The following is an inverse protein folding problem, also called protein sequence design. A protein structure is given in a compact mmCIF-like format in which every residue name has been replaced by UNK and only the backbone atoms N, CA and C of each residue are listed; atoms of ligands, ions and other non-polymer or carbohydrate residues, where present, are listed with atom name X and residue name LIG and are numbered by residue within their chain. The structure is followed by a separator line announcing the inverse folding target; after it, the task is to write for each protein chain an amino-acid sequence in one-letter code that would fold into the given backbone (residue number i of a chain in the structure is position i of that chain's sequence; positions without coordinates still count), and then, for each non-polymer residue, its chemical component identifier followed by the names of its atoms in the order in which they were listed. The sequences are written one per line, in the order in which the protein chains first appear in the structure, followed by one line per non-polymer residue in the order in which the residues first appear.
data_IF_979205976710
#
_entry.id   IF_979205976710
#
_cell.length_a   1.000
_cell.length_b   1.000
_cell.length_c   1.000
_cell.angle_alpha   90.00
_cell.angle_beta   90.00
_cell.angle_gamma   90.00
#
_symmetry.space_group_name_H-M   'P 1'
#
loop_
_entity.id
_entity.type
_entity.pdbx_description
1 polymer ?
#
# COMPACT_ATOMS: atom_id res chain seq x y z
N UNK A 1 -2.79 -26.33 -70.33
CA UNK A 1 -2.88 -24.77 -70.00
C UNK A 1 -3.85 -24.27 -69.09
N UNK A 2 -4.06 -24.94 -68.37
CA UNK A 2 -5.45 -24.77 -66.78
C UNK A 2 -4.41 -24.81 -65.31
N UNK A 3 -3.28 -25.23 -65.35
CA UNK A 3 -2.98 -25.48 -63.56
C UNK A 3 -2.34 -24.04 -62.93
N UNK A 4 -2.15 -22.89 -63.53
CA UNK A 4 -1.29 -22.05 -62.98
C UNK A 4 -2.34 -21.20 -62.75
N UNK A 5 -3.87 -20.88 -62.93
CA UNK A 5 -4.95 -20.39 -62.26
C UNK A 5 -5.18 -20.40 -61.04
N UNK A 6 -5.05 -21.81 -60.83
CA UNK A 6 -6.12 -22.63 -59.57
C UNK A 6 -5.25 -22.06 -58.39
N UNK A 7 -3.69 -22.06 -58.28
CA UNK A 7 -2.66 -21.91 -57.14
C UNK A 7 -2.64 -20.40 -57.27
N UNK A 8 -2.92 -19.05 -57.90
CA UNK A 8 -3.13 -17.97 -57.42
C UNK A 8 -4.17 -17.76 -57.04
N UNK A 9 -5.64 -18.38 -57.01
CA UNK A 9 -6.62 -18.01 -56.12
C UNK A 9 -6.76 -18.59 -54.50
N UNK A 10 -5.90 -20.02 -54.43
CA UNK A 10 -5.82 -20.45 -53.09
C UNK A 10 -4.77 -19.82 -52.07
N UNK A 11 -3.91 -18.93 -53.04
CA UNK A 11 -2.77 -18.14 -52.79
C UNK A 11 -3.56 -17.08 -51.85
N UNK A 12 -4.36 -16.13 -52.58
CA UNK A 12 -5.25 -14.70 -52.39
C UNK A 12 -6.64 -15.37 -51.11
N UNK A 13 -6.56 -16.63 -51.14
CA UNK A 13 -7.83 -16.84 -50.05
C UNK A 13 -7.11 -17.09 -48.44
N UNK A 14 -5.92 -17.28 -48.76
CA UNK A 14 -5.18 -18.06 -47.74
C UNK A 14 -4.09 -16.88 -46.98
N UNK A 15 -3.77 -15.39 -47.70
CA UNK A 15 -3.69 -14.19 -47.31
C UNK A 15 -4.55 -13.68 -46.40
N UNK A 16 -5.82 -13.22 -47.09
CA UNK A 16 -7.23 -13.08 -46.15
C UNK A 16 -7.35 -13.38 -45.27
N UNK A 17 -7.31 -14.22 -44.92
CA UNK A 17 -7.78 -15.67 -43.61
C UNK A 17 -6.84 -14.81 -42.89
N UNK A 18 -5.44 -14.47 -42.38
CA UNK A 18 -5.11 -14.69 -41.55
C UNK A 18 -4.73 -12.88 -41.13
N UNK A 19 -5.31 -12.05 -42.22
CA UNK A 19 -5.58 -10.25 -41.45
C UNK A 19 -6.48 -10.25 -40.67
N UNK A 20 -7.00 -11.14 -40.03
CA UNK A 20 -8.68 -10.86 -39.37
C UNK A 20 -8.51 -11.59 -38.02
N UNK A 21 -7.19 -11.93 -37.73
CA UNK A 21 -7.19 -12.30 -36.03
C UNK A 21 -6.58 -11.57 -35.14
N UNK A 22 -6.25 -10.65 -35.63
CA UNK A 22 -5.46 -9.70 -35.11
C UNK A 22 -6.18 -8.67 -33.99
N UNK A 23 -6.78 -8.92 -33.98
CA UNK A 23 -8.79 -7.52 -33.62
C UNK A 23 -9.09 -8.25 -31.83
N UNK A 24 -8.40 -8.45 -31.27
CA UNK A 24 -9.32 -8.82 -29.74
C UNK A 24 -8.15 -8.65 -29.15
N UNK A 25 -7.26 -7.98 -28.58
CA UNK A 25 -6.81 -7.08 -27.48
C UNK A 25 -7.34 -5.74 -27.15
N UNK A 26 -8.39 -5.53 -26.64
CA UNK A 26 -8.92 -4.61 -26.23
C UNK A 26 -7.26 -4.60 -24.78
N UNK A 27 -6.86 -3.11 -24.74
CA UNK A 27 -6.18 -2.31 -23.43
C UNK A 27 -7.33 -3.01 -22.62
N UNK A 28 -7.26 -3.87 -21.41
CA UNK A 28 -8.01 -3.44 -20.38
C UNK A 28 -7.54 -2.19 -19.65
N UNK A 29 -8.33 -1.20 -19.80
CA UNK A 29 -8.19 0.36 -19.05
C UNK A 29 -7.93 0.01 -17.60
N UNK A 30 -6.86 0.09 -17.30
CA UNK A 30 -6.46 0.24 -15.57
C UNK A 30 -7.26 0.94 -15.13
N UNK A 31 -8.27 0.42 -14.68
CA UNK A 31 -9.36 1.15 -13.81
C UNK A 31 -8.49 1.11 -12.62
N UNK A 32 -8.19 2.58 -12.46
CA UNK A 32 -7.38 2.98 -10.82
C UNK A 32 -7.86 2.21 -9.82
N UNK A 33 -6.79 1.88 -9.34
CA UNK A 33 -7.25 1.20 -7.91
C UNK A 33 -7.72 1.93 -6.72
N UNK A 34 -7.35 3.49 -7.00
CA UNK A 34 -7.92 4.70 -6.55
C UNK A 34 -8.85 4.70 -5.40
N UNK A 35 -9.90 4.64 -6.14
CA UNK A 35 -11.67 4.49 -5.60
C UNK A 35 -11.37 3.70 -4.04
N UNK A 36 -10.94 2.51 -3.98
CA UNK A 36 -11.06 2.34 -2.80
C UNK A 36 -10.56 2.89 -1.57
N UNK A 37 -9.54 3.82 -1.51
CA UNK A 37 -8.67 3.87 -0.51
C UNK A 37 -9.17 5.31 -0.01
N UNK A 38 -10.03 6.26 -0.87
CA UNK A 38 -11.32 7.15 -0.71
C UNK A 38 -12.62 7.33 0.20
N UNK A 39 -12.55 5.38 0.71
CA UNK A 39 -14.01 5.21 1.26
C UNK A 39 -13.30 4.80 2.80
N UNK A 40 -12.19 4.52 2.84
CA UNK A 40 -12.01 4.29 4.69
C UNK A 40 -11.34 5.38 4.93
N UNK A 41 -11.75 5.72 6.01
CA UNK A 41 -11.62 6.51 7.66
C UNK A 41 -10.68 5.81 8.19
N UNK A 42 -9.37 6.44 7.82
CA UNK A 42 -8.02 6.32 9.01
C UNK A 42 -8.36 6.47 10.33
N UNK A 43 -8.52 5.87 11.17
CA UNK A 43 -8.64 5.79 13.02
C UNK A 43 -7.88 5.24 13.52
N UNK A 44 -7.89 5.93 14.70
CA UNK A 44 -6.75 5.79 15.57
C UNK A 44 -7.41 4.03 16.39
N UNK A 45 -7.22 2.95 16.48
CA UNK A 45 -8.07 1.35 17.22
C UNK A 45 -6.55 1.31 18.61
N UNK A 46 -8.12 0.94 19.45
CA UNK A 46 -8.02 0.32 21.08
C UNK A 46 -6.62 -0.50 20.90
N UNK A 47 -6.38 -1.17 20.15
CA UNK A 47 -5.49 -1.89 20.31
C UNK A 47 -3.74 -1.33 20.06
N UNK A 48 -3.98 -0.16 19.76
CA UNK A 48 -2.98 0.63 19.47
C UNK A 48 -1.84 1.44 20.64
N UNK A 49 -0.61 1.16 20.99
CA UNK A 49 -0.27 1.37 22.05
C UNK A 49 -0.12 3.07 22.03
N UNK A 50 -0.39 3.92 20.99
CA UNK A 50 -0.27 5.57 21.24
C UNK A 50 -0.84 5.97 19.75
N UNK A 51 -1.19 6.66 19.50
CA UNK A 51 -1.89 7.53 17.84
C UNK A 51 -0.72 8.42 17.90
N UNK A 52 -0.76 9.37 18.98
CA UNK A 52 0.09 10.59 19.02
C UNK A 52 1.86 10.38 19.25
N UNK A 53 2.60 10.27 18.97
CA UNK A 53 4.25 10.51 18.84
C UNK A 53 4.26 11.72 18.95
N UNK A 54 4.71 12.30 20.41
CA UNK A 54 5.77 13.30 20.53
C UNK A 54 7.24 13.03 20.42
N UNK A 55 7.54 13.59 19.76
CA UNK A 55 9.64 13.30 18.91
C UNK A 55 9.93 14.50 19.45
N UNK A 56 11.21 15.04 19.50
CA UNK A 56 11.94 15.78 19.38
C UNK A 56 12.02 16.86 18.30
N UNK A 57 11.65 16.32 17.09
CA UNK A 57 11.36 16.98 15.71
C UNK A 57 10.07 17.47 15.58
N UNK A 58 9.01 16.77 15.92
CA UNK A 58 7.18 16.77 16.11
C UNK A 58 6.38 15.94 16.50
N UNK A 59 5.39 15.89 16.37
CA UNK A 59 4.07 15.77 16.79
C UNK A 59 3.51 14.95 15.56
N UNK A 60 3.56 13.56 15.46
CA UNK A 60 2.86 12.73 14.74
C UNK A 60 2.10 11.82 14.86
N UNK A 61 0.99 11.88 14.46
CA UNK A 61 -0.07 11.04 14.23
C UNK A 61 -0.31 9.32 13.19
N UNK A 62 -0.40 8.61 13.59
CA UNK A 62 -0.15 7.08 12.97
C UNK A 62 -1.92 6.50 13.14
N UNK A 63 -2.07 6.65 12.33
CA UNK A 63 -3.97 5.52 12.01
C UNK A 63 -4.32 4.37 11.06
N UNK A 64 -4.86 3.94 11.52
CA UNK A 64 -5.17 2.80 10.37
C UNK A 64 -6.65 2.58 10.07
N UNK A 65 -6.36 2.22 8.94
CA UNK A 65 -8.19 1.71 7.96
C UNK A 65 -7.83 0.23 7.65
N UNK A 66 -8.62 -0.31 7.69
CA UNK A 66 -9.07 -1.74 6.44
C UNK A 66 -10.75 -1.75 6.41
N UNK A 67 -11.23 -2.57 5.52
CA UNK A 67 -12.41 -2.90 5.11
C UNK A 67 -12.54 -3.63 6.36
N UNK A 68 -14.02 -3.46 7.67
CA UNK A 68 -14.85 -4.13 8.83
C UNK A 68 -12.87 -3.61 9.84
N UNK A 69 -12.56 -3.00 9.70
CA UNK A 69 -11.54 -2.49 10.76
C UNK A 69 -12.88 -2.56 12.39
N UNK A 70 -11.85 -2.71 12.92
CA UNK A 70 -12.17 -2.41 14.70
C UNK A 70 -11.49 -1.65 15.19
N UNK A 71 -11.11 -2.87 17.00
CA UNK A 71 -10.06 -2.42 17.25
C UNK A 71 -8.76 -3.47 17.01
N UNK A 72 -8.92 -3.88 16.33
CA UNK A 72 -7.77 -4.52 15.68
C UNK A 72 -7.54 -4.97 14.23
N UNK A 73 -6.22 -5.04 13.47
CA UNK A 73 -6.37 -4.94 12.18
C UNK A 73 -6.58 -6.17 12.11
N UNK A 74 -7.59 -7.04 10.87
CA UNK A 74 -7.41 -8.47 10.07
C UNK A 74 -6.12 -8.87 9.53
N UNK A 75 -5.34 -9.74 9.92
CA UNK A 75 -4.62 -10.61 8.77
C UNK A 75 -4.99 -11.23 7.39
N UNK A 76 -4.56 -11.29 6.51
CA UNK A 76 -4.68 -11.55 5.18
C UNK A 76 -5.62 -10.76 4.38
N UNK A 77 -6.38 -9.52 5.29
CA UNK A 77 -7.22 -8.51 4.36
C UNK A 77 -5.76 -6.94 4.32
N UNK A 78 -5.69 -6.37 2.90
CA UNK A 78 -5.40 -5.21 3.04
C UNK A 78 -5.73 -3.83 3.91
N UNK A 79 -5.01 -3.60 4.75
CA UNK A 79 -4.97 -2.27 5.77
C UNK A 79 -3.88 -0.85 5.06
N UNK A 80 -4.68 0.00 5.37
CA UNK A 80 -3.53 1.14 5.31
C UNK A 80 -3.22 1.88 6.50
N UNK A 81 -2.31 2.49 6.23
CA UNK A 81 -1.42 3.15 7.63
C UNK A 81 -1.55 4.69 7.29
N UNK A 82 -1.82 5.63 8.27
CA UNK A 82 -1.47 7.17 7.98
C UNK A 82 -0.64 7.38 8.89
N UNK A 83 -0.18 8.08 7.99
CA UNK A 83 1.08 8.91 8.88
C UNK A 83 1.26 10.54 9.00
N UNK A 84 0.41 11.39 9.57
CA UNK A 84 0.35 12.43 9.34
C UNK A 84 1.20 13.50 10.61
N UNK A 85 2.08 14.37 9.83
CA UNK A 85 2.90 15.80 10.84
C UNK A 85 2.23 16.69 11.22
N UNK A 86 1.33 16.98 13.00
CA UNK A 86 0.22 17.74 13.19
C UNK A 86 1.05 18.99 14.12
N UNK A 87 2.59 19.20 14.04
CA UNK A 87 3.14 20.13 14.31
C UNK A 87 2.76 21.64 14.02
N UNK A 88 2.18 22.32 14.19
CA UNK A 88 2.22 23.73 13.80
C UNK A 88 3.53 24.87 14.11
N UNK A 89 4.60 24.76 14.89
CA UNK A 89 5.42 25.10 15.88
C UNK A 89 6.93 25.37 14.55
N UNK A 90 6.32 26.55 13.67
CA UNK A 90 7.57 27.09 13.24
C UNK A 90 8.93 26.38 12.47
N UNK A 91 9.02 25.93 12.34
CA UNK A 91 9.94 25.03 11.35
C UNK A 91 9.14 24.46 10.47
N UNK A 92 9.26 25.08 9.30
CA UNK A 92 8.79 23.64 8.06
C UNK A 92 10.05 23.46 7.47
N UNK A 93 10.43 22.47 8.48
CA UNK A 93 10.97 21.33 7.88
C UNK A 93 9.95 20.46 6.80
N UNK A 94 10.84 20.17 5.99
CA UNK A 94 9.89 19.22 4.81
C UNK A 94 10.55 18.11 5.10
N UNK A 95 9.38 16.84 5.18
CA UNK A 95 9.87 15.76 5.81
C UNK A 95 10.42 15.01 4.29
N UNK A 96 11.81 14.91 3.71
CA UNK A 96 12.31 14.52 2.71
C UNK A 96 11.46 12.98 2.11
N UNK A 97 11.48 12.49 3.26
CA UNK A 97 11.66 10.55 3.58
C UNK A 97 11.11 9.93 4.54
N UNK A 98 10.27 9.18 4.13
CA UNK A 98 9.62 8.47 5.03
C UNK A 98 9.93 6.78 4.98
N UNK A 99 10.35 5.99 5.84
CA UNK A 99 10.76 4.60 5.64
C UNK A 99 10.19 3.40 7.14
N UNK A 100 9.54 2.79 6.61
CA UNK A 100 9.03 2.02 7.98
C UNK A 100 8.79 0.27 7.82
N UNK A 101 8.65 -0.43 8.27
CA UNK A 101 8.96 -1.93 8.63
C UNK A 101 7.96 -2.49 9.43
N UNK A 102 7.30 -3.55 9.10
CA UNK A 102 6.76 -4.10 10.64
C UNK A 102 7.20 -5.31 11.24
N UNK A 103 7.51 -5.71 12.23
CA UNK A 103 8.00 -6.75 12.90
C UNK A 103 7.09 -7.34 13.91
N UNK A 104 6.44 -8.99 14.24
CA UNK A 104 6.38 -9.52 15.22
C UNK A 104 7.26 -8.94 16.41
N UNK A 105 6.58 -7.93 17.69
CA UNK A 105 7.01 -7.93 19.08
C UNK A 105 7.15 -8.90 19.66
N UNK A 106 6.28 -9.88 20.02
CA UNK A 106 6.62 -11.00 20.64
C UNK A 106 6.95 -12.49 20.04
N UNK A 107 7.04 -12.26 19.00
CA UNK A 107 7.40 -13.69 18.18
C UNK A 107 8.06 -12.78 16.64
N UNK A 108 9.24 -13.47 16.28
CA UNK A 108 9.93 -13.04 15.29
C UNK A 108 8.95 -13.87 13.82
N UNK A 109 8.53 -12.90 12.64
CA UNK A 109 8.09 -13.50 11.77
C UNK A 109 8.42 -12.39 10.84
N UNK A 110 9.68 -12.40 10.88
CA UNK A 110 10.85 -11.55 9.61
C UNK A 110 9.87 -9.78 9.86
N UNK A 111 10.72 -9.22 9.05
CA UNK A 111 10.25 -7.85 8.76
C UNK A 111 9.36 -7.62 7.30
N UNK A 112 8.79 -7.37 7.27
CA UNK A 112 7.68 -6.81 6.20
C UNK A 112 7.88 -5.12 6.00
N UNK A 113 8.45 -4.65 5.01
CA UNK A 113 8.79 -3.95 4.56
C UNK A 113 7.48 -2.65 4.43
N UNK A 114 7.27 -1.75 4.67
CA UNK A 114 6.23 0.08 5.18
C UNK A 114 6.41 0.62 3.37
N UNK A 115 5.50 0.95 2.63
CA UNK A 115 6.09 2.22 1.59
C UNK A 115 5.24 3.05 1.91
N UNK A 116 5.37 4.18 2.04
CA UNK A 116 4.85 5.20 2.35
C UNK A 116 4.56 6.13 1.42
N UNK A 117 3.95 6.92 0.85
CA UNK A 117 3.60 7.83 -0.63
C UNK A 117 3.34 8.81 -0.27
N UNK A 118 3.59 10.06 -0.40
CA UNK A 118 2.97 11.43 -0.17
C UNK A 118 1.46 11.44 -0.64
N UNK A 119 0.43 12.05 0.29
CA UNK A 119 -0.79 12.22 -0.45
C UNK A 119 -1.05 13.57 -1.27
N UNK A 120 -2.25 14.18 -1.58
CA UNK A 120 -2.77 15.27 -1.47
C UNK A 120 -2.13 16.69 -0.89
N UNK A 121 -2.51 15.58 0.84
CA UNK A 121 -2.32 16.92 1.73
C UNK A 121 -1.36 16.84 2.15
N UNK A 122 -0.77 17.81 2.51
CA UNK A 122 0.78 18.83 3.15
C UNK A 122 0.66 17.90 4.59
N UNK A 123 2.22 16.98 4.72
CA UNK A 123 2.55 16.15 5.50
C UNK A 123 1.71 15.13 5.72
N UNK A 124 1.09 15.02 5.20
CA UNK A 124 0.48 13.15 5.04
C UNK A 124 0.99 12.05 5.00
N UNK A 125 1.41 10.83 4.61
CA UNK A 125 1.78 10.02 4.30
C UNK A 125 0.48 8.53 4.21
N UNK A 126 0.83 7.94 3.40
CA UNK A 126 -0.51 7.14 3.04
C UNK A 126 0.53 5.63 2.54
N UNK A 127 -0.04 4.28 3.68
CA UNK A 127 1.14 3.10 2.89
C UNK A 127 -0.27 1.77 2.94
N UNK A 128 0.05 1.10 2.19
CA UNK A 128 -0.65 -0.03 2.15
C UNK A 128 0.32 -1.39 2.36
N UNK A 129 -0.24 -1.86 3.20
CA UNK A 129 0.18 -3.09 3.98
C UNK A 129 -0.64 -4.94 4.09
N UNK A 130 0.06 -5.96 4.63
CA UNK A 130 -0.44 -6.85 4.83
C UNK A 130 -0.25 -7.95 5.29
N UNK A 131 -0.52 -8.75 6.33
CA UNK A 131 0.07 -9.38 7.45
C UNK A 131 -0.27 -10.88 7.15
N UNK A 132 0.28 -11.77 7.37
CA UNK A 132 0.34 -12.92 7.27
C UNK A 132 -0.30 -13.39 7.93
N UNK A 133 -1.03 -14.54 7.98
CA UNK A 133 -1.57 -15.22 9.57
C UNK A 133 -0.77 -16.04 9.88
N UNK A 134 -0.34 -15.88 11.66
CA UNK A 134 -0.22 -16.91 12.65
C UNK A 134 -0.93 -17.81 12.86
N UNK A 135 -0.42 -18.84 13.85
CA UNK A 135 -0.74 -19.97 14.52
C UNK A 135 -1.60 -19.39 15.72
N UNK A 136 -1.00 -18.14 15.70
CA UNK A 136 -1.58 -17.68 17.00
C UNK A 136 -2.93 -16.47 16.65
N UNK A 137 -4.33 -16.61 17.66
CA UNK A 137 -5.26 -16.24 16.89
C UNK A 137 -5.26 -14.32 17.10
N UNK A 138 -3.87 -13.89 17.95
CA UNK A 138 -4.16 -12.38 17.93
C UNK A 138 -2.57 -12.20 18.32
N UNK A 139 -1.71 -11.04 17.60
CA UNK A 139 -0.43 -11.05 17.50
C UNK A 139 0.03 -9.63 17.55
N UNK A 140 0.78 -8.99 18.62
CA UNK A 140 1.20 -7.62 18.58
C UNK A 140 2.23 -7.69 17.78
N UNK A 141 2.30 -6.47 16.91
CA UNK A 141 3.24 -5.81 15.55
C UNK A 141 3.72 -4.75 16.38
N UNK A 142 4.75 -4.44 15.88
CA UNK A 142 5.82 -3.54 16.10
C UNK A 142 5.66 -2.97 14.59
N UNK A 143 5.36 -1.29 14.55
CA UNK A 143 5.61 -0.61 13.42
C UNK A 143 6.85 0.16 13.86
N UNK A 144 7.72 -0.13 12.78
CA UNK A 144 8.93 1.18 12.88
C UNK A 144 8.48 2.22 11.77
N UNK A 145 8.78 3.11 12.42
CA UNK A 145 9.05 4.69 11.21
C UNK A 145 10.32 5.39 11.63
N UNK A 146 10.98 5.31 10.53
CA UNK A 146 11.98 6.48 10.47
C UNK A 146 11.86 7.81 9.32
N UNK A 147 11.87 8.86 9.95
CA UNK A 147 11.28 10.40 9.09
C UNK A 147 13.08 10.80 9.15
N UNK A 148 13.06 11.24 7.92
CA UNK A 148 14.16 11.77 7.09
C UNK A 148 13.84 13.29 7.00
N UNK A 149 14.11 14.22 7.55
CA UNK A 149 14.29 15.73 7.41
C UNK A 149 15.50 16.30 6.94
N UNK A 150 15.74 17.53 6.37
CA UNK A 150 16.74 18.10 5.51
C UNK A 150 17.87 17.66 6.42
N UNK A 151 18.34 17.38 7.57
CA UNK A 151 19.73 17.67 8.61
C UNK A 151 19.47 16.31 9.29
N UNK A 152 18.11 15.76 10.13
CA UNK A 152 17.72 15.36 10.83
C UNK A 152 17.34 13.68 10.51
N UNK A 153 17.35 13.13 11.56
CA UNK A 153 16.49 11.73 11.37
C UNK A 153 15.59 11.18 12.60
N UNK A 154 14.46 10.84 12.63
CA UNK A 154 14.05 10.37 14.02
C UNK A 154 13.35 8.98 13.32
N UNK A 155 13.61 8.19 14.22
CA UNK A 155 12.77 6.87 14.72
C UNK A 155 11.88 6.52 15.63
N UNK A 156 10.78 6.05 15.49
CA UNK A 156 10.02 6.12 16.56
C UNK A 156 9.22 4.84 16.45
N UNK A 157 8.29 4.19 16.84
CA UNK A 157 7.80 3.19 16.86
C UNK A 157 5.69 3.17 17.09
N UNK A 158 4.94 1.99 16.92
CA UNK A 158 3.94 1.91 17.26
C UNK A 158 3.55 1.07 17.19
N UNK A 159 3.30 0.44 18.69
CA UNK A 159 2.31 -1.55 18.50
C UNK A 159 0.95 -1.44 18.35
N UNK A 160 0.54 -2.18 17.69
CA UNK A 160 -0.94 -2.81 17.36
C UNK A 160 -1.08 -3.99 17.45
N UNK A 161 -2.59 -4.44 17.75
CA UNK A 161 -2.87 -5.93 17.81
C UNK A 161 -3.50 -6.13 16.26
N UNK A 162 -2.63 -7.22 15.95
CA UNK A 162 -3.58 -8.09 14.82
C UNK A 162 -4.56 -9.17 15.31
N UNK A 163 -5.21 -9.31 14.75
CA UNK A 163 -6.31 -10.73 14.75
C UNK A 163 -6.67 -11.50 13.67
N UNK A 164 -6.54 -12.76 13.58
CA UNK A 164 -6.70 -13.92 12.84
C UNK A 164 -8.10 -13.73 11.88
N UNK A 165 -7.96 -13.49 10.51
CA UNK A 165 -9.37 -13.80 9.99
C UNK A 165 -10.29 -14.74 10.51
#
# INVERSE_FOLDING_TARGET
MSDKRFNNVLKQFSLVGFLLLISACKPVSEQSSVSIVSALVAQCIDSQSQCEINTELALFNVKFSQHQLSDKVKTELPFFIELAEISQQNAIQSITKVSAYLEGRDMFMGKVPVFFESTDKDNVYLAQSLLANCSEEQMVWRLWITVELEDKTQTFFVDFTSQRL
#
